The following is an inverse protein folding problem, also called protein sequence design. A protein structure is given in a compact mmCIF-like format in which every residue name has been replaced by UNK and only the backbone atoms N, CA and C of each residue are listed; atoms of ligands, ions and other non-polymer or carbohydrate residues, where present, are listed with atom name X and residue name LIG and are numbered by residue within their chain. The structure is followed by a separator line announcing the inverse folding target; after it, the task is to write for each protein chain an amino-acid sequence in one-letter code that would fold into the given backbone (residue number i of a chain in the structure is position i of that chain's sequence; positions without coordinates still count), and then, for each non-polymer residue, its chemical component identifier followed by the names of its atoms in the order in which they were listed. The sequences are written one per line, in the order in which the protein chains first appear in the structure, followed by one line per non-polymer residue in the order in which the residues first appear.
data_IF_948022173675
#
_entry.id   IF_948022173675
#
_cell.length_a   1.000
_cell.length_b   1.000
_cell.length_c   1.000
_cell.angle_alpha   90.00
_cell.angle_beta   90.00
_cell.angle_gamma   90.00
#
_symmetry.space_group_name_H-M   'P 1'
#
loop_
_entity.id
_entity.type
_entity.pdbx_description
1 polymer ?
#
# COMPACT_ATOMS: atom_id res chain seq x y z
N UNK A 1 -72.26 -13.77 -22.94
CA UNK A 1 -70.91 -12.66 -23.45
C UNK A 1 -70.22 -13.15 -22.64
N UNK A 2 -69.11 -14.14 -23.23
CA UNK A 2 -67.57 -14.41 -22.08
C UNK A 2 -66.67 -13.04 -23.01
N UNK A 3 -66.75 -12.55 -22.15
CA UNK A 3 -65.26 -11.52 -22.17
C UNK A 3 -63.98 -12.82 -21.65
N UNK A 4 -63.02 -12.73 -22.72
CA UNK A 4 -61.70 -13.09 -23.04
C UNK A 4 -60.66 -12.15 -22.37
N UNK A 5 -59.94 -12.20 -21.10
CA UNK A 5 -59.17 -11.09 -20.64
C UNK A 5 -57.59 -11.62 -21.20
N UNK A 6 -56.99 -11.10 -22.59
CA UNK A 6 -55.72 -11.83 -22.84
C UNK A 6 -54.60 -10.98 -21.68
N UNK A 7 -53.87 -11.70 -20.60
CA UNK A 7 -52.89 -11.18 -19.98
C UNK A 7 -51.93 -11.21 -20.63
N UNK A 8 -51.34 -10.19 -21.08
CA UNK A 8 -50.02 -10.05 -21.95
C UNK A 8 -48.62 -10.36 -20.97
N UNK A 9 -48.45 -11.25 -20.80
CA UNK A 9 -46.71 -11.64 -19.74
C UNK A 9 -45.70 -11.06 -20.43
N UNK A 10 -45.23 -9.48 -19.84
CA UNK A 10 -43.99 -8.93 -20.50
C UNK A 10 -42.88 -9.55 -19.61
N UNK A 11 -42.01 -10.03 -20.41
CA UNK A 11 -40.73 -10.82 -19.88
C UNK A 11 -39.58 -9.62 -19.69
N UNK A 12 -39.48 -9.08 -18.52
CA UNK A 12 -38.65 -7.78 -18.49
C UNK A 12 -37.18 -8.78 -18.57
N UNK A 13 -36.52 -8.87 -19.62
CA UNK A 13 -35.12 -9.27 -19.66
C UNK A 13 -34.34 -8.30 -19.15
N UNK A 14 -33.62 -8.63 -17.75
CA UNK A 14 -32.66 -7.78 -17.21
C UNK A 14 -31.44 -7.90 -17.45
N UNK A 15 -31.43 -7.07 -18.50
CA UNK A 15 -29.88 -7.29 -19.04
C UNK A 15 -28.45 -7.07 -17.57
N UNK A 16 -27.61 -7.91 -17.23
CA UNK A 16 -26.87 -7.57 -16.47
C UNK A 16 -25.90 -6.62 -16.94
N UNK A 17 -25.29 -5.48 -16.86
CA UNK A 17 -24.62 -5.06 -16.85
C UNK A 17 -22.84 -5.63 -17.28
N UNK A 18 -22.35 -6.62 -18.07
CA UNK A 18 -21.21 -7.04 -18.14
C UNK A 18 -19.86 -5.84 -17.82
N UNK A 19 -19.43 -6.80 -16.40
CA UNK A 19 -18.83 -5.59 -15.84
C UNK A 19 -17.19 -5.95 -16.73
N UNK A 20 -17.18 -4.95 -17.87
CA UNK A 20 -15.55 -4.86 -18.37
C UNK A 20 -14.49 -5.01 -17.28
N UNK A 21 -14.07 -6.22 -17.42
CA UNK A 21 -13.17 -6.16 -16.30
C UNK A 21 -11.75 -5.31 -16.54
N UNK A 22 -11.50 -4.62 -15.69
CA UNK A 22 -10.54 -3.53 -16.11
C UNK A 22 -9.41 -4.13 -15.97
N UNK A 23 -8.12 -3.92 -16.54
CA UNK A 23 -6.72 -3.68 -16.85
C UNK A 23 -6.51 -3.25 -15.94
N UNK A 24 -5.50 -3.83 -14.63
CA UNK A 24 -5.26 -3.36 -14.05
C UNK A 24 -3.89 -2.50 -14.04
N UNK A 25 -3.97 -1.51 -13.40
CA UNK A 25 -2.71 -0.33 -13.85
C UNK A 25 -1.92 -0.75 -13.08
N UNK A 26 -0.60 -0.45 -13.71
CA UNK A 26 0.98 -0.65 -13.90
C UNK A 26 1.60 -0.21 -12.43
N UNK A 27 2.33 -0.48 -11.52
CA UNK A 27 3.16 0.46 -10.91
C UNK A 27 3.96 1.10 -11.55
N UNK A 28 4.52 2.35 -11.77
CA UNK A 28 5.64 3.02 -12.58
C UNK A 28 6.91 3.00 -11.39
N UNK A 29 6.92 2.93 -10.70
CA UNK A 29 8.05 2.78 -9.98
C UNK A 29 8.15 2.19 -8.40
N UNK A 30 8.98 2.57 -7.51
CA UNK A 30 8.54 1.89 -6.05
C UNK A 30 7.77 3.01 -5.27
N UNK A 31 7.79 4.17 -5.55
CA UNK A 31 7.06 5.21 -4.77
C UNK A 31 5.91 5.33 -5.09
N UNK A 32 5.47 5.10 -6.39
CA UNK A 32 3.85 4.71 -6.81
C UNK A 32 3.47 3.28 -6.03
N UNK A 33 4.15 2.18 -5.53
CA UNK A 33 3.87 0.96 -5.12
C UNK A 33 3.34 1.42 -3.80
N UNK A 34 4.05 2.32 -3.04
CA UNK A 34 3.53 2.66 -1.40
C UNK A 34 2.45 3.53 -1.68
N UNK A 35 2.32 4.38 -2.55
CA UNK A 35 1.05 5.23 -2.37
C UNK A 35 -0.07 4.41 -2.78
N UNK A 36 -0.09 3.26 -4.02
CA UNK A 36 -1.35 2.59 -4.65
C UNK A 36 -1.32 1.75 -3.44
N UNK A 37 -0.68 0.76 -2.82
CA UNK A 37 -0.98 0.08 -1.72
C UNK A 37 -0.25 -1.12 -2.29
N UNK A 38 -0.01 -1.43 -3.15
CA UNK A 38 0.64 -2.89 -4.23
C UNK A 38 1.20 -2.16 -5.19
N UNK A 39 2.72 -3.61 -5.49
CA UNK A 39 3.45 -3.42 -6.60
C UNK A 39 2.49 -4.01 -7.52
N UNK A 40 2.19 -3.82 -8.95
CA UNK A 40 1.56 -4.45 -10.00
C UNK A 40 2.14 -3.97 -10.91
N UNK A 41 2.70 -5.59 -11.79
CA UNK A 41 3.59 -5.08 -12.94
C UNK A 41 2.96 -6.33 -13.92
N UNK A 42 3.27 -6.07 -15.21
CA UNK A 42 3.26 -6.68 -16.19
C UNK A 42 4.21 -7.62 -17.04
N UNK A 43 4.38 -8.59 -17.06
CA UNK A 43 5.43 -9.26 -18.01
C UNK A 43 4.59 -9.82 -19.08
N UNK A 44 5.31 -9.87 -20.23
CA UNK A 44 5.17 -10.59 -21.58
C UNK A 44 6.20 -11.34 -21.97
N UNK A 45 5.70 -12.71 -22.80
CA UNK A 45 6.34 -13.12 -23.17
C UNK A 45 5.57 -14.16 -24.52
N UNK A 46 6.49 -14.52 -24.89
CA UNK A 46 6.16 -15.34 -26.43
C UNK A 46 6.22 -16.38 -26.89
N UNK A 47 5.08 -16.81 -27.54
CA UNK A 47 5.34 -18.74 -28.31
C UNK A 47 6.43 -18.67 -28.76
N UNK A 48 6.93 -20.10 -28.44
CA UNK A 48 8.06 -20.66 -29.18
C UNK A 48 8.10 -20.45 -30.57
N UNK A 49 8.60 -20.81 -31.56
CA UNK A 49 8.55 -21.25 -32.80
C UNK A 49 8.66 -22.42 -32.95
N UNK A 50 7.98 -23.07 -34.42
CA UNK A 50 8.29 -24.68 -34.54
C UNK A 50 6.70 -25.25 -34.36
N UNK A 51 6.94 -26.58 -34.31
CA UNK A 51 5.62 -27.75 -34.65
C UNK A 51 5.17 -27.41 -33.67
N UNK A 52 4.37 -26.71 -32.76
CA UNK A 52 3.90 -26.23 -31.47
C UNK A 52 2.52 -26.39 -31.56
N UNK A 53 1.34 -27.22 -30.91
CA UNK A 53 -0.22 -27.39 -30.66
C UNK A 53 -0.05 -25.61 -30.56
N UNK A 54 -1.45 -25.12 -30.68
CA UNK A 54 -1.98 -23.81 -29.65
C UNK A 54 -2.09 -24.30 -28.34
N UNK A 55 -2.44 -25.29 -27.87
CA UNK A 55 -2.23 -24.98 -26.15
C UNK A 55 -0.74 -25.02 -25.91
N UNK A 56 0.03 -25.38 -26.72
CA UNK A 56 1.52 -25.44 -25.94
C UNK A 56 1.94 -24.49 -26.20
N UNK A 57 1.48 -23.56 -27.47
CA UNK A 57 1.84 -22.55 -27.86
C UNK A 57 1.57 -21.43 -26.39
N UNK A 58 0.36 -21.40 -26.08
CA UNK A 58 -0.02 -20.92 -25.02
C UNK A 58 0.35 -20.65 -23.66
N UNK A 59 0.74 -22.17 -23.34
CA UNK A 59 0.97 -22.44 -21.87
C UNK A 59 2.56 -21.99 -21.70
N UNK A 60 3.49 -21.71 -23.31
CA UNK A 60 4.79 -21.40 -22.70
C UNK A 60 5.17 -20.19 -22.56
N UNK A 61 3.63 -19.52 -23.78
CA UNK A 61 3.88 -17.84 -23.75
C UNK A 61 3.61 -17.23 -22.23
N UNK A 62 2.44 -17.92 -21.18
CA UNK A 62 2.21 -17.81 -20.24
C UNK A 62 2.80 -18.05 -19.31
N UNK A 63 3.81 -18.81 -19.06
CA UNK A 63 5.35 -19.57 -18.68
C UNK A 63 5.75 -18.22 -18.88
N UNK A 64 6.78 -18.07 -19.87
CA UNK A 64 7.37 -16.89 -20.12
C UNK A 64 7.08 -15.65 -19.62
N UNK A 65 6.22 -14.85 -20.19
CA UNK A 65 5.18 -13.57 -19.21
C UNK A 65 5.37 -13.53 -17.96
N UNK A 66 4.75 -14.82 -17.37
CA UNK A 66 5.19 -15.08 -15.66
C UNK A 66 6.05 -14.81 -15.19
N UNK A 67 7.63 -15.64 -16.03
CA UNK A 67 8.83 -15.30 -15.28
C UNK A 67 9.33 -13.89 -15.31
N UNK A 68 9.25 -13.17 -16.75
CA UNK A 68 9.33 -11.57 -16.87
C UNK A 68 8.44 -10.57 -15.75
N UNK A 69 7.37 -11.21 -15.48
CA UNK A 69 6.04 -10.84 -14.65
C UNK A 69 6.92 -10.51 -12.79
N UNK A 70 7.72 -11.88 -12.53
CA UNK A 70 8.47 -11.90 -11.54
C UNK A 70 9.51 -11.10 -11.18
N UNK A 71 10.27 -10.93 -12.13
CA UNK A 71 11.53 -10.41 -12.66
C UNK A 71 11.43 -9.20 -11.86
N UNK A 72 10.50 -7.76 -13.07
CA UNK A 72 9.89 -6.25 -12.28
C UNK A 72 9.41 -7.01 -11.31
N UNK A 73 8.60 -7.39 -10.62
CA UNK A 73 8.27 -7.86 -9.26
C UNK A 73 9.47 -7.22 -8.46
N UNK A 74 10.12 -7.96 -8.55
CA UNK A 74 11.24 -7.79 -7.73
C UNK A 74 11.91 -7.17 -7.87
N UNK A 75 12.71 -6.40 -9.09
CA UNK A 75 13.11 -5.25 -9.37
C UNK A 75 12.67 -4.20 -8.52
N UNK A 76 11.32 -4.04 -8.55
CA UNK A 76 10.81 -2.79 -7.95
C UNK A 76 10.90 -3.10 -6.53
N UNK A 77 10.20 -4.50 -5.84
CA UNK A 77 10.34 -4.47 -4.62
C UNK A 77 12.05 -3.83 -3.98
N UNK A 78 12.62 -4.00 -4.89
CA UNK A 78 14.08 -3.85 -4.10
C UNK A 78 14.25 -2.59 -4.43
N UNK A 79 13.43 -1.36 -4.72
CA UNK A 79 13.20 -0.13 -4.65
C UNK A 79 12.71 0.61 -3.69
N UNK A 80 11.94 -0.77 -2.75
CA UNK A 80 11.06 0.23 -1.78
C UNK A 80 11.75 0.73 -1.32
N UNK A 81 11.10 1.91 -0.48
CA UNK A 81 11.89 2.41 0.75
C UNK A 81 11.55 1.85 1.76
N UNK A 82 12.14 1.60 2.92
CA UNK A 82 11.96 0.60 4.15
C UNK A 82 11.62 2.15 5.03
N UNK A 83 12.30 3.11 5.17
CA UNK A 83 12.53 4.42 5.77
C UNK A 83 13.80 5.01 5.89
N UNK A 84 13.54 6.07 5.84
CA UNK A 84 14.74 7.08 5.50
C UNK A 84 15.41 6.54 4.28
N UNK A 85 17.00 6.55 4.40
CA UNK A 85 17.66 6.01 3.09
C UNK A 85 18.00 4.72 2.95
N UNK A 86 16.96 3.73 3.87
CA UNK A 86 16.75 2.05 3.86
C UNK A 86 15.60 1.88 3.20
N UNK A 87 16.30 0.99 1.61
CA UNK A 87 15.18 0.14 0.62
C UNK A 87 15.51 -0.92 1.04
N UNK A 88 14.22 -1.67 0.35
CA UNK A 88 14.43 -3.36 0.46
C UNK A 88 15.76 -4.22 0.14
N UNK A 89 16.23 -3.44 -0.50
CA UNK A 89 17.68 -4.19 -1.56
C UNK A 89 18.97 -4.05 -0.54
N UNK A 90 19.06 -2.99 0.42
CA UNK A 90 20.25 -2.27 0.91
C UNK A 90 19.60 -3.34 2.11
N UNK A 91 18.73 -3.51 2.56
CA UNK A 91 18.41 -4.05 3.85
C UNK A 91 18.22 -5.61 3.68
N UNK A 92 18.41 -6.13 2.65
CA UNK A 92 18.50 -7.45 1.86
C UNK A 92 20.21 -7.81 1.79
N UNK A 93 21.15 -6.89 1.59
CA UNK A 93 22.53 -6.96 1.71
C UNK A 93 23.02 -7.04 2.70
N UNK A 94 22.42 -6.05 3.80
CA UNK A 94 22.92 -6.27 5.10
C UNK A 94 22.39 -7.33 5.71
N UNK A 95 21.22 -8.29 5.41
CA UNK A 95 20.42 -9.45 6.26
C UNK A 95 19.86 -10.90 4.59
N UNK A 96 20.66 -11.90 5.81
CA UNK A 96 19.91 -12.78 4.92
C UNK A 96 18.68 -13.11 5.05
N UNK A 97 18.12 -13.06 6.44
CA UNK A 97 16.68 -12.96 6.84
C UNK A 97 15.94 -12.04 5.70
N UNK A 98 16.23 -10.84 5.50
CA UNK A 98 15.31 -10.54 4.61
C UNK A 98 15.54 -10.19 3.68
N UNK A 99 16.56 -10.94 2.65
CA UNK A 99 16.28 -11.56 1.65
C UNK A 99 15.60 -12.16 1.46
N UNK A 100 15.62 -13.38 1.97
CA UNK A 100 14.53 -14.36 2.26
C UNK A 100 13.17 -14.20 2.22
N UNK A 101 12.84 -13.33 3.16
CA UNK A 101 11.55 -12.43 3.30
C UNK A 101 11.48 -11.89 1.86
N UNK A 102 11.99 -11.09 1.34
CA UNK A 102 11.70 -10.51 0.14
C UNK A 102 11.61 -11.37 -0.78
N UNK A 103 12.41 -12.60 -0.64
CA UNK A 103 12.01 -13.62 -2.04
C UNK A 103 10.95 -13.89 -1.84
N UNK A 104 10.60 -14.60 -0.52
CA UNK A 104 9.53 -15.21 -0.17
C UNK A 104 7.97 -14.38 -0.61
N UNK A 105 8.14 -12.93 -0.70
CA UNK A 105 6.85 -12.05 -1.04
C UNK A 105 6.84 -12.23 -2.20
N UNK A 106 7.92 -12.31 -3.46
CA UNK A 106 7.63 -12.79 -4.51
C UNK A 106 7.04 -13.66 -5.05
N UNK A 107 7.80 -14.93 -4.33
CA UNK A 107 7.37 -15.80 -4.66
C UNK A 107 5.64 -16.62 -4.60
N UNK A 108 4.82 -15.61 -3.64
CA UNK A 108 3.88 -15.68 -2.97
C UNK A 108 2.89 -14.35 -3.52
N UNK A 109 3.52 -13.42 -4.71
CA UNK A 109 2.77 -12.74 -5.48
C UNK A 109 1.23 -13.51 -6.58
N UNK A 110 0.30 -12.61 -6.16
CA UNK A 110 -0.94 -12.95 -7.21
C UNK A 110 -0.90 -12.63 -8.37
N UNK A 111 -1.42 -13.31 -8.95
CA UNK A 111 -1.76 -13.33 -10.83
C UNK A 111 -2.94 -12.68 -10.59
N UNK A 112 -3.03 -11.33 -11.24
CA UNK A 112 -4.34 -10.62 -10.77
C UNK A 112 -5.32 -10.92 -12.80
N UNK A 113 -4.84 -10.88 -13.22
CA UNK A 113 -4.83 -11.19 -14.54
C UNK A 113 -3.92 -11.76 -15.88
N UNK A 114 -4.52 -12.52 -16.61
CA UNK A 114 -3.62 -13.33 -17.66
C UNK A 114 -4.38 -13.29 -19.39
N UNK A 115 -3.72 -12.76 -20.23
CA UNK A 115 -4.07 -12.62 -21.68
C UNK A 115 -3.18 -13.38 -22.61
N UNK A 116 -3.60 -13.50 -23.97
CA UNK A 116 -3.41 -14.90 -24.76
C UNK A 116 -3.36 -14.46 -25.97
N UNK A 117 -2.81 -13.49 -26.62
CA UNK A 117 -3.29 -13.24 -28.25
C UNK A 117 -2.80 -13.80 -29.03
N UNK A 118 -3.96 -14.30 -30.03
CA UNK A 118 -3.56 -15.77 -30.64
C UNK A 118 -2.57 -15.35 -32.08
N UNK A 119 -3.13 -13.95 -32.26
CA UNK A 119 -2.97 -13.55 -33.52
C UNK A 119 -1.28 -13.44 -33.53
N UNK A 120 -0.67 -12.64 -32.60
CA UNK A 120 0.57 -12.41 -32.28
C UNK A 120 1.35 -13.67 -31.46
N UNK A 121 0.81 -14.42 -31.20
CA UNK A 121 1.66 -15.59 -30.37
C UNK A 121 2.47 -15.02 -28.82
N UNK A 122 1.43 -14.05 -28.22
CA UNK A 122 2.35 -13.36 -27.35
C UNK A 122 1.11 -13.79 -25.89
N UNK A 123 1.84 -13.53 -25.13
CA UNK A 123 0.66 -13.94 -23.40
C UNK A 123 1.32 -12.32 -22.74
N UNK A 124 0.76 -11.63 -21.62
CA UNK A 124 0.59 -10.85 -20.90
C UNK A 124 0.02 -11.62 -19.67
N UNK A 125 1.05 -11.42 -18.30
CA UNK A 125 0.61 -11.96 -17.17
C UNK A 125 0.76 -10.84 -15.93
N UNK A 126 -0.33 -10.61 -15.59
CA UNK A 126 -0.45 -9.21 -14.52
C UNK A 126 -0.20 -9.89 -13.17
N UNK A 127 0.87 -9.47 -12.11
CA UNK A 127 0.98 -9.80 -11.07
C UNK A 127 0.74 -8.45 -9.73
N UNK A 128 0.58 -9.04 -8.97
CA UNK A 128 0.26 -8.10 -7.39
C UNK A 128 1.11 -8.49 -6.25
N UNK A 129 1.61 -7.31 -5.55
CA UNK A 129 2.37 -7.81 -4.55
C UNK A 129 1.72 -6.41 -3.69
N UNK A 130 0.52 -6.63 -2.76
CA UNK A 130 0.68 -5.89 -1.77
C UNK A 130 1.81 -5.55 -0.84
N UNK A 131 1.46 -4.32 -1.06
CA UNK A 131 2.70 -3.34 0.46
C UNK A 131 1.87 -4.18 1.45
N UNK A 132 0.98 -4.01 2.06
CA UNK A 132 0.91 -4.51 3.73
C UNK A 132 1.85 -6.07 3.68
N UNK A 133 1.61 -6.72 2.45
CA UNK A 133 2.36 -8.81 2.42
C UNK A 133 3.91 -8.03 2.92
N UNK A 134 3.93 -7.00 2.10
CA UNK A 134 5.64 -6.46 2.25
C UNK A 134 5.74 -6.01 3.61
N UNK A 135 5.63 -5.23 4.19
CA UNK A 135 5.99 -4.95 5.18
C UNK A 135 5.45 -6.03 6.40
N UNK A 136 4.23 -6.64 6.46
CA UNK A 136 4.30 -7.57 7.63
C UNK A 136 5.64 -8.60 7.72
N UNK A 137 5.88 -9.13 6.36
CA UNK A 137 7.14 -10.12 6.34
C UNK A 137 8.66 -9.31 6.78
N UNK A 138 8.61 -8.24 6.76
CA UNK A 138 9.77 -7.29 6.88
C UNK A 138 9.63 -6.57 8.61
N UNK A 139 8.57 -6.77 9.45
CA UNK A 139 8.30 -5.96 10.60
C UNK A 139 9.08 -6.86 11.79
N UNK A 140 9.19 -8.30 11.51
CA UNK A 140 9.73 -8.88 12.30
C UNK A 140 11.81 -8.63 12.43
N UNK A 141 12.19 -7.81 11.48
CA UNK A 141 13.22 -7.74 11.44
C UNK A 141 13.62 -6.27 11.64
N UNK A 142 12.54 -5.54 11.72
CA UNK A 142 13.10 -3.83 11.67
C UNK A 142 13.84 -3.83 12.74
N UNK A 143 13.99 -4.50 14.50
CA UNK A 143 14.91 -4.29 15.06
C UNK A 143 16.38 -4.23 15.15
N UNK A 144 16.75 -4.62 13.73
CA UNK A 144 17.61 -4.31 13.36
C UNK A 144 18.04 -3.61 12.13
N UNK A 145 16.95 -3.24 11.64
CA UNK A 145 17.01 -2.50 10.01
C UNK A 145 17.05 -0.74 10.72
N UNK A 146 16.43 -0.50 11.55
CA UNK A 146 15.62 0.70 12.01
C UNK A 146 16.16 1.27 13.16
N UNK A 147 16.54 2.94 13.59
CA UNK A 147 17.40 3.20 14.61
C UNK A 147 15.92 3.29 15.77
N UNK A 148 16.33 2.73 16.97
CA UNK A 148 15.66 2.58 17.85
C UNK A 148 15.26 4.06 18.28
N UNK A 149 13.99 4.99 18.43
CA UNK A 149 13.57 6.28 18.63
C UNK A 149 12.88 5.94 20.31
N UNK A 150 13.16 6.82 21.00
CA UNK A 150 12.38 6.92 22.51
C UNK A 150 11.22 7.65 22.16
N UNK A 151 10.41 7.22 23.24
CA UNK A 151 8.86 7.59 22.81
C UNK A 151 8.66 8.68 23.33
N UNK A 152 8.04 9.65 22.63
CA UNK A 152 7.25 10.97 22.90
C UNK A 152 6.29 10.86 24.12
N UNK A 153 7.16 11.63 25.25
CA UNK A 153 5.89 11.79 26.33
C UNK A 153 6.42 12.92 26.95
N UNK A 154 4.87 13.89 26.42
CA UNK A 154 4.85 15.34 27.10
C UNK A 154 4.84 15.39 28.48
N UNK A 155 5.65 17.06 28.83
CA UNK A 155 5.82 16.85 30.09
C UNK A 155 4.64 17.58 30.75
N UNK A 156 3.32 17.61 30.40
CA UNK A 156 2.17 18.96 30.33
C UNK A 156 1.42 17.98 30.13
N UNK A 157 -0.14 17.77 30.86
CA UNK A 157 -1.38 17.39 30.09
C UNK A 157 -2.03 18.44 29.42
N UNK A 158 -2.49 17.96 28.24
CA UNK A 158 -3.28 18.73 27.57
C UNK A 158 -4.69 18.58 27.79
N UNK A 159 -5.44 19.68 27.67
CA UNK A 159 -7.45 19.25 27.38
C UNK A 159 -7.42 19.46 25.68
N UNK A 160 -7.52 17.90 25.07
CA UNK A 160 -7.74 17.99 23.91
C UNK A 160 -9.16 17.26 23.80
N UNK A 161 -9.73 17.40 22.42
CA UNK A 161 -10.85 16.88 21.90
C UNK A 161 -10.70 15.58 22.11
N UNK A 162 -11.58 14.63 21.85
CA UNK A 162 -11.36 13.41 21.51
C UNK A 162 -11.56 13.29 19.89
N UNK A 163 -10.12 12.60 19.50
CA UNK A 163 -9.78 12.60 17.96
C UNK A 163 -10.28 11.39 17.77
N UNK A 164 -10.28 10.57 16.94
CA UNK A 164 -10.48 8.95 16.74
C UNK A 164 -9.75 8.40 15.09
N UNK A 165 -8.68 9.54 14.86
CA UNK A 165 -8.13 9.38 13.75
C UNK A 165 -7.08 10.36 13.46
N UNK A 166 -5.76 10.23 12.47
CA UNK A 166 -4.84 11.39 12.39
C UNK A 166 -4.49 11.36 10.64
N UNK A 167 -4.93 12.88 10.68
CA UNK A 167 -4.15 12.90 8.89
C UNK A 167 -3.00 14.19 9.60
N UNK A 168 -1.63 13.56 8.86
CA UNK A 168 -0.62 14.10 8.73
C UNK A 168 -0.50 15.28 7.40
N UNK A 169 -0.51 16.45 7.23
CA UNK A 169 -0.21 17.28 6.06
C UNK A 169 1.32 17.72 6.01
N UNK A 170 1.97 16.83 4.82
CA UNK A 170 3.33 16.68 4.48
C UNK A 170 3.86 17.58 3.04
N UNK A 171 2.64 18.36 2.69
CA UNK A 171 2.56 19.04 1.60
C UNK A 171 3.43 20.34 1.63
N UNK A 172 4.04 20.17 0.72
CA UNK A 172 5.30 21.67 0.64
C UNK A 172 6.52 21.03 1.63
N UNK A 173 6.74 20.16 1.79
CA UNK A 173 7.96 19.06 2.28
C UNK A 173 8.49 18.27 1.49
N UNK A 174 9.69 18.04 1.39
CA UNK A 174 10.36 17.50 0.95
C UNK A 174 10.62 15.55 1.14
N UNK A 175 9.44 15.41 2.05
CA UNK A 175 8.80 13.95 2.20
C UNK A 175 8.91 13.13 1.33
N UNK A 176 9.28 11.65 1.68
CA UNK A 176 9.24 10.76 0.68
C UNK A 176 8.18 9.26 1.48
N UNK A 177 7.17 8.49 0.65
CA UNK A 177 6.54 7.51 1.01
C UNK A 177 7.38 6.30 1.48
N UNK A 178 7.38 5.92 2.65
CA UNK A 178 7.90 4.62 3.35
C UNK A 178 7.10 3.39 3.27
N UNK A 179 7.44 2.04 4.16
CA UNK A 179 6.55 1.19 4.32
C UNK A 179 6.57 1.41 5.78
N UNK A 180 7.32 1.96 6.00
CA UNK A 180 7.57 2.89 8.13
C UNK A 180 7.29 4.41 8.20
N UNK A 181 6.85 5.30 7.37
CA UNK A 181 6.82 6.75 7.58
C UNK A 181 6.40 7.24 9.19
N UNK A 182 7.19 7.65 10.16
CA UNK A 182 7.12 7.82 11.36
C UNK A 182 6.96 9.58 11.59
N UNK A 183 5.85 9.59 12.99
CA UNK A 183 5.71 10.58 13.18
C UNK A 183 6.70 11.49 14.54
N UNK A 184 7.72 11.96 14.30
CA UNK A 184 8.73 12.43 15.43
C UNK A 184 8.60 13.56 15.89
N UNK A 185 9.01 14.06 17.22
CA UNK A 185 9.60 15.66 17.41
C UNK A 185 10.78 15.93 17.03
N UNK A 186 10.81 17.51 16.89
CA UNK A 186 12.05 17.82 16.28
C UNK A 186 13.17 17.18 16.87
N UNK A 187 12.97 16.58 18.19
CA UNK A 187 14.31 16.48 19.45
C UNK A 187 14.75 14.73 19.15
N UNK A 188 13.47 13.81 17.93
CA UNK A 188 13.93 12.67 17.20
C UNK A 188 13.01 11.81 18.25
N UNK A 189 12.35 12.44 19.38
CA UNK A 189 11.53 11.57 19.74
C UNK A 189 10.18 11.18 18.86
N UNK A 190 9.82 9.48 19.17
CA UNK A 190 8.52 9.00 18.40
C UNK A 190 7.32 9.35 19.01
N UNK A 191 6.16 10.26 17.98
CA UNK A 191 4.93 10.28 18.36
C UNK A 191 4.45 9.27 17.41
N UNK A 192 4.63 8.82 16.45
CA UNK A 192 4.16 7.84 15.81
C UNK A 192 5.14 6.67 15.49
N UNK A 193 5.15 5.64 15.70
CA UNK A 193 6.13 4.50 14.83
C UNK A 193 5.35 3.25 14.34
N UNK A 194 4.66 3.26 13.15
CA UNK A 194 4.07 2.33 12.51
C UNK A 194 4.64 0.69 13.25
N UNK A 195 5.82 0.58 13.10
CA UNK A 195 6.65 -0.80 13.48
C UNK A 195 6.39 -0.97 14.61
N UNK A 196 5.81 -0.35 15.75
CA UNK A 196 5.76 -0.72 17.01
C UNK A 196 4.22 -0.71 17.33
N UNK A 197 3.58 0.18 16.84
CA UNK A 197 2.26 -0.02 17.19
C UNK A 197 1.48 -0.74 16.18
N UNK A 198 1.88 -1.06 14.78
CA UNK A 198 1.14 -2.13 14.28
C UNK A 198 1.63 -3.83 13.89
N UNK A 199 0.77 -4.35 14.76
CA UNK A 199 1.21 -5.87 14.76
C UNK A 199 1.09 -6.31 13.26
N UNK A 200 1.44 -6.02 12.38
CA UNK A 200 1.85 -6.29 10.78
C UNK A 200 0.70 -6.86 10.12
N UNK A 201 -0.42 -5.77 10.58
CA UNK A 201 -1.68 -5.73 10.31
C UNK A 201 -2.04 -4.65 9.01
N UNK A 202 -1.79 -3.37 9.08
CA UNK A 202 -2.12 -2.29 8.71
C UNK A 202 -0.92 -1.77 8.68
N UNK A 203 -1.18 -0.40 7.43
CA UNK A 203 -0.33 0.40 7.25
C UNK A 203 -0.85 1.90 6.83
N UNK A 204 -0.13 3.21 7.40
CA UNK A 204 -0.84 4.18 7.22
C UNK A 204 -0.95 4.23 5.70
N UNK A 205 -1.73 4.98 5.18
CA UNK A 205 -2.42 5.19 4.08
C UNK A 205 -1.33 7.05 3.18
N UNK A 206 -1.81 6.89 2.09
CA UNK A 206 -1.56 8.07 1.46
C UNK A 206 -2.54 8.72 0.56
N UNK A 207 -2.48 9.89 0.37
CA UNK A 207 -3.58 10.71 -0.53
C UNK A 207 -2.92 12.63 -0.74
N UNK A 208 -3.55 12.93 -1.67
CA UNK A 208 -3.16 13.97 -1.99
C UNK A 208 -4.36 15.22 -1.46
N UNK A 209 -5.18 14.96 -0.78
CA UNK A 209 -6.14 16.25 -0.37
C UNK A 209 -6.64 15.27 1.01
N UNK A 210 -6.81 16.48 2.09
CA UNK A 210 -7.11 16.33 3.23
C UNK A 210 -8.80 15.93 3.35
N UNK A 211 -9.71 16.09 2.28
CA UNK A 211 -11.01 15.58 2.19
C UNK A 211 -10.80 14.03 1.88
N UNK A 212 -10.26 13.59 1.36
CA UNK A 212 -9.90 12.47 1.02
C UNK A 212 -9.01 11.42 2.07
N UNK A 213 -8.41 11.93 2.37
CA UNK A 213 -7.33 11.79 3.55
C UNK A 213 -8.97 11.57 4.80
N UNK A 214 -9.80 12.37 5.41
CA UNK A 214 -10.99 11.96 5.87
C UNK A 214 -11.62 10.70 5.38
N UNK A 215 -12.04 11.02 3.82
CA UNK A 215 -12.66 9.69 3.70
C UNK A 215 -12.10 8.19 3.72
N UNK A 216 -10.79 8.54 3.60
CA UNK A 216 -10.09 6.94 3.88
C UNK A 216 -10.52 6.83 5.30
N UNK A 217 -9.84 7.89 6.15
CA UNK A 217 -10.68 7.05 7.89
C UNK A 217 -11.87 7.17 7.78
N UNK A 218 -12.59 7.58 7.54
CA UNK A 218 -14.17 7.66 7.64
C UNK A 218 -14.88 5.84 7.29
N UNK A 219 -14.03 5.57 6.17
CA UNK A 219 -14.03 4.29 5.71
C UNK A 219 -13.64 2.97 6.88
N UNK A 220 -12.52 3.49 7.53
CA UNK A 220 -11.66 3.11 8.88
C UNK A 220 -12.99 3.11 10.32
N UNK A 221 -13.68 4.14 9.84
CA UNK A 221 -14.71 4.36 11.52
C UNK A 221 -14.20 5.18 12.35
N UNK A 222 -13.01 6.62 11.47
CA UNK A 222 -13.28 7.50 11.79
C UNK A 222 -14.20 8.54 11.74
N UNK A 223 -14.63 9.03 12.52
CA UNK A 223 -15.77 10.03 12.95
C UNK A 223 -14.98 11.24 12.99
N UNK A 224 -13.96 11.80 13.70
CA UNK A 224 -13.14 13.22 14.43
C UNK A 224 -11.55 13.12 14.29
N UNK A 225 -11.20 12.77 12.70
CA UNK A 225 -10.17 12.46 12.58
C UNK A 225 -9.25 13.94 13.31
N UNK A 226 -8.15 14.06 13.98
CA UNK A 226 -7.33 15.00 14.19
C UNK A 226 -6.51 15.40 13.08
N UNK A 227 -6.29 16.57 12.60
CA UNK A 227 -5.07 17.04 11.24
C UNK A 227 -4.05 17.47 11.39
N UNK A 228 -3.26 17.56 11.64
CA UNK A 228 -1.73 18.21 11.80
C UNK A 228 -0.71 18.53 10.72
N UNK A 229 -0.66 19.82 10.44
CA UNK A 229 0.64 20.63 9.61
C UNK A 229 1.98 20.04 10.06
N UNK A 230 2.80 18.98 9.61
CA UNK A 230 3.97 18.72 9.61
C UNK A 230 4.94 19.88 9.52
N UNK A 231 6.05 20.31 10.48
CA UNK A 231 6.94 21.58 10.51
C UNK A 231 7.91 21.05 10.01
N UNK A 232 8.40 19.90 9.55
CA UNK A 232 9.61 19.73 8.71
C UNK A 232 9.46 18.20 8.34
N UNK A 233 10.72 17.09 7.80
CA UNK A 233 10.89 15.86 7.26
C UNK A 233 12.63 15.72 8.11
N UNK A 234 12.23 14.92 9.32
CA UNK A 234 13.74 14.20 9.58
C UNK A 234 14.03 12.96 8.38
N UNK A 235 15.43 12.28 8.00
CA UNK A 235 15.77 11.07 7.40
C UNK A 235 14.76 10.91 6.07
N UNK A 236 14.38 12.27 5.09
CA UNK A 236 13.38 12.09 4.39
C UNK A 236 11.95 11.53 4.40
N UNK A 237 11.83 10.54 5.49
CA UNK A 237 10.60 9.92 5.23
C UNK A 237 9.79 9.87 7.01
N UNK A 238 10.56 10.67 7.31
CA UNK A 238 9.50 10.85 8.75
C UNK A 238 9.15 12.45 9.42
N UNK A 239 8.12 12.56 9.37
CA UNK A 239 7.46 14.25 9.25
C UNK A 239 7.56 14.70 11.01
N UNK A 240 8.37 15.49 10.48
CA UNK A 240 8.32 16.14 12.01
C UNK A 240 7.30 17.13 12.43
N UNK A 241 6.68 16.75 13.81
CA UNK A 241 5.67 17.43 14.29
C UNK A 241 6.21 18.40 15.41
N UNK A 242 5.26 20.01 15.13
CA UNK A 242 5.81 20.47 16.32
C UNK A 242 5.21 19.86 18.00
N UNK A 243 5.73 21.01 18.91
CA UNK A 243 5.33 20.38 20.42
C UNK A 243 3.56 20.16 20.70
N UNK A 244 3.08 21.50 20.02
CA UNK A 244 1.29 21.13 20.48
C UNK A 244 1.05 20.57 19.93
N UNK A 245 1.22 20.03 17.86
CA UNK A 245 0.78 18.69 17.21
C UNK A 245 1.20 17.59 18.01
N UNK A 246 2.57 16.91 18.54
CA UNK A 246 3.09 16.36 19.15
C UNK A 246 1.99 15.63 20.30
N UNK A 247 2.04 16.79 21.43
CA UNK A 247 1.22 16.47 22.49
C UNK A 247 -0.44 15.98 21.84
N UNK A 248 -0.99 17.17 21.28
CA UNK A 248 -2.16 16.70 20.63
C UNK A 248 -2.83 15.39 20.23
N UNK A 249 -2.02 14.67 19.48
CA UNK A 249 -1.52 13.13 18.91
C UNK A 249 -1.55 12.40 20.05
N UNK A 250 -0.46 12.38 21.09
CA UNK A 250 -0.36 12.03 22.01
C UNK A 250 -1.61 11.47 22.91
N UNK A 251 -2.28 12.58 23.54
CA UNK A 251 -3.38 12.61 24.52
C UNK A 251 -4.68 12.43 23.78
N UNK A 252 -4.48 12.64 22.02
CA UNK A 252 -5.88 11.87 21.70
C UNK A 252 -5.86 10.57 21.39
N UNK A 253 -4.88 9.49 21.31
CA UNK A 253 -4.49 8.46 20.92
C UNK A 253 -4.42 7.78 22.50
N UNK A 254 -3.91 8.05 23.22
CA UNK A 254 -3.98 7.30 24.57
C UNK A 254 -5.95 7.11 24.80
N UNK A 255 -6.89 7.96 24.45
CA UNK A 255 -8.36 7.90 24.60
C UNK A 255 -8.77 6.97 23.78
N UNK A 256 -8.43 7.30 22.37
CA UNK A 256 -8.58 6.03 21.36
C UNK A 256 -8.47 5.30 20.61
N UNK A 257 -7.11 4.71 21.17
CA UNK A 257 -5.72 4.31 19.85
C UNK A 257 -6.31 3.84 18.24
N UNK A 258 -6.35 5.06 18.09
CA UNK A 258 -6.38 4.80 16.52
C UNK A 258 -4.83 4.80 15.97
N UNK A 259 -4.12 5.11 16.66
CA UNK A 259 -2.47 4.71 16.11
C UNK A 259 -2.51 3.09 15.76
N UNK A 260 -3.04 2.45 16.88
CA UNK A 260 -2.88 1.19 17.10
C UNK A 260 -4.30 0.06 16.22
N UNK A 261 -4.96 0.90 15.32
CA UNK A 261 -5.88 0.91 14.76
C UNK A 261 -5.58 1.60 12.94
N UNK A 262 -4.54 1.99 12.90
CA UNK A 262 -3.76 2.45 11.63
C UNK A 262 -4.92 3.65 10.95
N UNK A 263 -5.25 4.20 11.94
CA UNK A 263 -6.02 5.36 11.62
C UNK A 263 -5.28 6.09 10.69
N UNK A 264 -4.16 6.42 10.27
CA UNK A 264 -3.28 7.72 9.83
C UNK A 264 -3.22 7.50 8.57
N UNK A 265 -3.01 8.52 7.73
CA UNK A 265 -3.21 9.05 6.53
C UNK A 265 -2.07 10.08 6.18
N UNK A 266 -0.75 9.78 5.61
CA UNK A 266 -0.15 11.36 5.06
C UNK A 266 -0.85 11.86 3.73
N UNK A 267 -1.00 13.32 4.17
CA UNK A 267 -1.14 13.90 2.51
C UNK A 267 -0.32 14.41 1.81
N UNK A 268 -0.22 13.78 0.60
CA UNK A 268 1.43 14.58 -0.30
C UNK A 268 0.72 15.58 -0.68
N UNK A 269 1.74 16.26 -1.71
CA UNK A 269 2.03 17.23 -2.75
C UNK A 269 0.76 16.66 -4.05
#
# INVERSE_FOLDING_TARGET
MRKLLFITLFLLVAVLPVRAESVPQETLDAQAALVNGAIVVKGIGASPQGLFTMAQKRIMALRAAKAVAFREAAELLDGVTVSGDTTVFNASVESDIVKTSAEGIIKGASVVKEEYDIASGTAAVYLSVPRQGVAAALVPQIPGLLPQMPQYNPAMAASTAAYDGLVIDVRGLAFKPALFNRAVTKSGEAVYDPSKVLKGSALPAYTNGINEAKAILSKKGSVNPLVVKASGVAGQTDAELGPIEATAVFYSNQASKFLEAAKVVFVLD
#
